data_IF_495104224855
#
_entry.id   IF_495104224855
#
_cell.length_a   1.000
_cell.length_b   1.000
_cell.length_c   1.000
_cell.angle_alpha   90.00
_cell.angle_beta   90.00
_cell.angle_gamma   90.00
#
_symmetry.space_group_name_H-M   'P 1'
#
loop_
_entity.id
_entity.type
_entity.pdbx_description
1 polymer ?
#
# COMPACT_ATOMS: atom_id res chain seq x y z
N UNK A 1 20.73 7.05 -21.33
CA UNK A 1 19.48 6.29 -21.45
C UNK A 1 18.69 6.73 -21.69
N UNK A 2 17.69 7.41 -21.04
CA UNK A 2 16.81 9.09 -21.22
C UNK A 2 17.13 9.36 -23.03
N UNK A 3 18.06 9.84 -23.23
CA UNK A 3 18.36 11.07 -24.13
C UNK A 3 18.51 10.02 -25.34
N UNK A 4 18.96 8.74 -25.41
CA UNK A 4 19.11 7.69 -26.70
C UNK A 4 17.72 7.11 -26.96
N UNK A 5 17.28 6.80 -25.70
CA UNK A 5 15.53 6.05 -25.99
C UNK A 5 14.82 7.16 -26.89
N UNK A 6 14.79 8.36 -26.17
CA UNK A 6 13.80 9.79 -26.64
C UNK A 6 14.77 9.89 -28.35
N UNK A 7 15.79 9.74 -28.83
CA UNK A 7 16.14 9.94 -29.92
C UNK A 7 16.09 8.81 -30.89
N UNK A 8 15.90 7.64 -30.29
CA UNK A 8 15.35 6.78 -31.24
C UNK A 8 13.88 6.39 -31.87
N UNK A 9 13.06 6.59 -30.34
CA UNK A 9 11.91 7.23 -30.39
C UNK A 9 11.00 8.03 -29.65
N UNK A 10 10.66 9.44 -30.03
CA UNK A 10 10.61 10.30 -29.19
C UNK A 10 9.15 10.33 -28.17
N UNK A 11 8.27 9.48 -28.85
CA UNK A 11 6.80 8.96 -28.04
C UNK A 11 7.27 7.55 -26.85
N UNK A 12 8.59 7.36 -26.87
CA UNK A 12 8.92 6.39 -25.75
C UNK A 12 8.68 7.04 -24.47
N UNK A 13 7.95 6.25 -23.77
CA UNK A 13 7.43 6.83 -22.09
C UNK A 13 9.06 6.34 -21.60
N UNK A 14 9.83 7.26 -20.64
CA UNK A 14 10.92 6.86 -20.11
C UNK A 14 10.35 7.21 -18.35
N UNK A 15 11.09 6.44 -17.54
CA UNK A 15 10.88 6.44 -16.47
C UNK A 15 11.87 6.74 -15.76
N UNK A 16 12.13 7.49 -14.35
CA UNK A 16 13.07 7.21 -13.57
C UNK A 16 12.92 5.70 -12.79
N UNK A 17 13.95 5.45 -11.98
CA UNK A 17 13.77 4.55 -10.68
C UNK A 17 14.77 5.32 -9.62
N UNK A 18 13.84 5.62 -8.62
CA UNK A 18 14.13 5.73 -7.50
C UNK A 18 14.53 4.94 -6.47
N UNK A 19 15.95 4.44 -5.47
CA UNK A 19 16.14 3.52 -4.88
C UNK A 19 17.57 4.08 -4.15
N UNK A 20 17.32 4.45 -2.95
CA UNK A 20 18.33 5.13 -1.96
C UNK A 20 18.57 4.25 -1.13
N UNK A 21 19.92 4.17 -0.78
CA UNK A 21 19.70 3.29 0.61
C UNK A 21 21.12 4.11 1.56
N UNK A 22 20.65 3.49 2.61
CA UNK A 22 21.91 4.15 3.77
C UNK A 22 22.82 2.81 4.42
N UNK A 23 24.31 3.19 4.48
CA UNK A 23 25.17 2.69 4.67
C UNK A 23 25.02 2.81 6.72
N UNK A 24 24.48 1.73 7.53
CA UNK A 24 24.50 1.47 8.97
C UNK A 24 26.57 1.56 9.33
N UNK A 25 26.82 2.24 9.59
CA UNK A 25 28.32 2.59 9.54
C UNK A 25 28.32 1.02 11.04
N UNK A 26 28.00 1.02 11.64
CA UNK A 26 27.78 0.75 13.04
C UNK A 26 27.84 -1.27 12.90
N UNK A 27 27.29 -1.90 12.03
CA UNK A 27 26.93 -3.13 11.19
C UNK A 27 27.56 -2.95 10.10
N UNK A 28 28.06 -2.03 9.27
CA UNK A 28 28.74 -2.03 7.95
C UNK A 28 27.93 -2.82 6.79
N UNK A 29 26.71 -2.58 6.84
CA UNK A 29 25.38 -3.16 6.16
C UNK A 29 24.63 -1.85 5.39
N UNK A 30 24.39 -2.37 4.26
CA UNK A 30 23.32 -1.48 3.70
C UNK A 30 21.97 -1.43 4.04
N UNK A 31 20.89 -0.39 4.25
CA UNK A 31 19.90 -0.59 4.70
C UNK A 31 18.79 0.29 3.93
N UNK A 32 17.71 -0.12 3.62
CA UNK A 32 16.98 0.53 2.83
C UNK A 32 15.44 0.51 3.02
N UNK A 33 15.48 0.11 4.27
CA UNK A 33 14.32 1.02 5.44
C UNK A 33 13.96 1.62 6.31
N UNK A 34 14.93 2.18 6.68
CA UNK A 34 15.02 3.07 7.40
C UNK A 34 14.47 4.55 6.93
N UNK A 35 14.12 5.39 7.97
CA UNK A 35 13.27 6.44 7.41
C UNK A 35 13.29 7.29 6.85
N UNK A 36 15.01 7.69 7.29
CA UNK A 36 16.00 8.53 6.55
C UNK A 36 16.12 8.13 4.97
N UNK A 37 16.21 6.74 4.68
CA UNK A 37 16.02 6.18 2.99
C UNK A 37 15.22 6.43 2.10
N UNK A 38 13.83 5.78 3.09
CA UNK A 38 12.41 6.23 2.86
C UNK A 38 11.85 7.82 2.22
N UNK A 39 12.15 8.72 3.05
CA UNK A 39 12.61 9.97 2.95
C UNK A 39 13.00 10.46 1.48
N UNK A 40 14.85 10.01 2.01
CA UNK A 40 15.05 10.18 0.33
C UNK A 40 14.62 9.66 -0.85
N UNK A 41 13.91 8.54 -0.88
CA UNK A 41 13.19 7.79 -2.26
C UNK A 41 12.16 8.82 -2.71
N UNK A 42 11.65 9.51 -1.48
CA UNK A 42 10.24 10.46 -1.64
C UNK A 42 10.60 11.33 -2.32
N UNK A 43 11.70 11.90 -1.48
CA UNK A 43 12.32 13.42 -1.77
C UNK A 43 12.89 13.09 -3.69
N UNK A 44 13.83 12.25 -3.72
CA UNK A 44 13.98 11.62 -5.30
C UNK A 44 12.85 11.78 -6.46
N UNK A 45 12.01 11.06 -6.23
CA UNK A 45 10.86 10.86 -6.66
C UNK A 45 9.93 11.94 -7.08
N UNK A 46 10.10 12.97 -6.12
CA UNK A 46 9.35 14.20 -5.91
C UNK A 46 9.90 15.44 -6.67
N UNK A 47 11.68 15.34 -7.06
CA UNK A 47 12.38 15.96 -7.89
C UNK A 47 12.36 15.62 -9.33
N UNK A 48 12.67 14.09 -9.78
CA UNK A 48 12.43 13.43 -10.62
C UNK A 48 10.78 13.99 -11.75
N UNK A 49 9.66 13.94 -10.38
CA UNK A 49 8.47 14.51 -11.31
C UNK A 49 8.49 15.74 -11.77
N UNK A 50 8.96 16.78 -10.61
CA UNK A 50 8.41 18.56 -10.79
C UNK A 50 9.56 19.24 -11.40
N UNK A 51 11.23 18.30 -11.12
CA UNK A 51 12.29 19.52 -11.61
C UNK A 51 12.88 18.72 -12.76
N UNK A 52 12.18 17.81 -13.18
CA UNK A 52 12.99 16.75 -14.22
C UNK A 52 12.21 16.31 -15.36
N UNK A 53 10.96 16.91 -14.93
CA UNK A 53 9.64 16.12 -15.90
C UNK A 53 9.52 14.35 -16.24
N UNK A 54 10.30 13.66 -15.40
CA UNK A 54 10.00 12.30 -15.72
C UNK A 54 8.99 11.53 -14.79
N UNK A 55 8.30 10.81 -15.11
CA UNK A 55 7.89 9.92 -13.84
C UNK A 55 8.22 8.66 -13.67
N UNK A 56 8.35 8.61 -12.26
CA UNK A 56 9.13 7.87 -11.27
C UNK A 56 8.59 6.75 -11.10
N UNK A 57 9.68 5.43 -11.15
CA UNK A 57 9.71 4.30 -10.68
C UNK A 57 9.75 4.00 -9.49
N UNK A 58 9.30 3.28 -8.22
CA UNK A 58 9.83 3.21 -6.59
C UNK A 58 9.56 1.56 -6.75
N UNK A 59 10.15 0.76 -5.84
CA UNK A 59 9.76 -0.18 -5.72
C UNK A 59 9.11 -0.56 -4.13
N UNK A 60 8.13 -0.52 -3.69
CA UNK A 60 7.00 -0.41 -2.58
C UNK A 60 7.77 -1.46 -2.08
N UNK A 61 7.89 -2.98 -2.35
CA UNK A 61 7.76 -4.33 -2.26
C UNK A 61 9.39 -4.48 -1.33
N UNK A 62 10.21 -3.49 -1.16
CA UNK A 62 11.54 -3.78 -0.44
C UNK A 62 11.11 -3.98 0.69
N UNK A 63 12.24 -4.62 1.51
CA UNK A 63 12.27 -4.63 3.05
C UNK A 63 13.30 -5.53 3.47
N UNK A 64 14.40 -4.73 4.61
CA UNK A 64 15.38 -5.58 5.15
C UNK A 64 15.07 -6.43 6.32
N UNK A 65 14.10 -7.02 6.20
CA UNK A 65 13.28 -8.15 7.45
C UNK A 65 14.14 -9.87 6.20
N UNK A 66 14.26 -10.07 7.51
CA UNK A 66 15.17 -11.71 6.66
C UNK A 66 14.07 -12.59 6.35
N UNK A 67 12.75 -12.51 7.67
CA UNK A 67 11.47 -13.43 8.16
C UNK A 67 10.54 -12.71 7.34
N UNK A 68 9.44 -13.86 7.02
CA UNK A 68 8.15 -12.86 6.74
C UNK A 68 7.22 -12.62 8.18
N UNK A 69 6.25 -11.60 8.01
CA UNK A 69 5.90 -11.09 9.14
C UNK A 69 5.57 -9.82 9.29
N UNK A 70 5.42 -9.53 10.77
CA UNK A 70 4.86 -8.14 11.05
C UNK A 70 5.94 -6.89 10.64
N UNK A 71 7.44 -7.53 10.58
CA UNK A 71 8.44 -6.15 10.49
C UNK A 71 8.26 -6.13 8.43
N UNK A 72 8.61 -7.02 8.11
CA UNK A 72 8.50 -7.40 6.36
C UNK A 72 7.01 -6.43 5.83
N UNK A 73 5.75 -6.87 6.15
CA UNK A 73 4.73 -6.25 6.04
C UNK A 73 4.67 -4.61 6.17
N UNK A 74 5.15 -4.52 7.71
CA UNK A 74 5.31 -3.03 8.33
C UNK A 74 5.82 -2.31 7.44
N UNK A 75 7.16 -2.24 6.74
CA UNK A 75 7.97 -1.84 5.61
C UNK A 75 7.67 -1.44 4.26
N UNK A 76 7.39 -2.95 3.98
CA UNK A 76 5.94 -2.59 2.38
C UNK A 76 5.03 -1.80 2.56
N UNK A 77 4.43 -1.74 3.57
CA UNK A 77 3.15 -0.95 3.74
C UNK A 77 3.58 0.74 3.75
N UNK A 78 4.49 1.03 4.53
CA UNK A 78 5.04 2.60 4.59
C UNK A 78 5.93 2.74 3.41
N UNK A 79 6.46 2.27 2.76
CA UNK A 79 7.29 2.28 2.19
C UNK A 79 6.12 2.64 0.68
N UNK A 80 5.74 1.39 0.33
CA UNK A 80 4.45 1.40 -0.56
C UNK A 80 3.46 2.86 -0.81
N UNK A 81 3.13 3.41 0.81
CA UNK A 81 2.38 4.57 1.12
C UNK A 81 3.12 5.60 0.75
N UNK A 82 4.44 6.21 1.21
CA UNK A 82 5.27 7.08 1.02
C UNK A 82 5.80 7.03 -0.10
N UNK A 83 6.02 6.64 -1.13
CA UNK A 83 6.11 6.54 -2.71
C UNK A 83 4.74 6.39 -3.40
N UNK A 84 3.90 6.29 -3.20
CA UNK A 84 2.62 5.91 -3.90
C UNK A 84 2.11 7.50 -4.25
N UNK A 85 2.70 8.10 -3.36
CA UNK A 85 2.13 9.84 -3.59
C UNK A 85 3.08 10.39 -5.24
N UNK A 86 4.13 9.50 -5.69
CA UNK A 86 4.81 10.36 -6.57
C UNK A 86 5.51 9.24 -7.62
N UNK A 87 4.84 8.29 -7.20
CA UNK A 87 5.54 6.99 -8.36
C UNK A 87 4.86 6.19 -8.15
N UNK A 88 5.02 5.32 -10.17
CA UNK A 88 3.91 3.69 -10.01
C UNK A 88 4.87 3.14 -9.29
N UNK A 89 4.14 2.49 -8.15
CA UNK A 89 4.99 1.35 -7.00
C UNK A 89 4.95 0.18 -8.07
N UNK A 90 6.00 -0.41 -8.13
CA UNK A 90 6.54 -1.60 -8.13
C UNK A 90 6.39 -2.56 -7.15
N UNK A 91 6.60 -3.71 -7.41
CA UNK A 91 5.95 -4.49 -6.35
C UNK A 91 6.78 -5.81 -6.47
N UNK A 92 7.49 -6.53 -5.37
CA UNK A 92 8.42 -7.39 -5.42
C UNK A 92 7.38 -8.51 -4.16
N UNK A 93 6.19 -9.47 -3.86
CA UNK A 93 5.47 -9.76 -3.76
C UNK A 93 6.59 -11.25 -3.26
N UNK A 94 6.32 -11.34 -1.85
CA UNK A 94 6.87 -12.40 -1.68
C UNK A 94 8.52 -12.19 -1.15
N UNK A 95 9.35 -11.01 -1.55
CA UNK A 95 10.93 -10.88 -1.27
C UNK A 95 10.76 -10.24 0.32
N UNK A 96 12.29 -11.12 0.51
CA UNK A 96 12.44 -10.41 1.82
C UNK A 96 14.39 -9.82 1.48
N UNK A 97 14.93 -9.90 2.87
CA UNK A 97 16.86 -9.18 2.47
C UNK A 97 16.80 -8.43 1.59
N UNK A 98 16.12 -7.38 1.19
CA UNK A 98 16.32 -6.70 0.18
C UNK A 98 15.86 -7.33 -1.26
N UNK A 99 15.79 -8.33 -1.35
CA UNK A 99 14.62 -9.02 -2.76
C UNK A 99 16.03 -10.43 -3.31
N UNK A 100 16.96 -10.62 -1.83
CA UNK A 100 17.72 -12.00 -1.79
C UNK A 100 17.23 -13.06 -1.44
N UNK A 101 15.67 -13.17 -0.59
CA UNK A 101 15.31 -14.01 -0.32
C UNK A 101 13.78 -14.45 -0.74
N UNK A 102 13.31 -15.59 -1.46
CA UNK A 102 11.99 -15.65 -1.49
C UNK A 102 11.03 -16.30 -0.40
N UNK A 103 9.76 -16.10 0.05
CA UNK A 103 9.00 -16.16 1.09
C UNK A 103 7.43 -16.70 0.53
N UNK A 104 6.99 -17.74 0.04
CA UNK A 104 5.68 -17.86 0.08
C UNK A 104 4.80 -17.57 0.85
N UNK A 105 4.87 -17.23 2.01
CA UNK A 105 4.07 -17.03 3.01
C UNK A 105 3.81 -15.32 3.36
N UNK A 106 5.66 -14.87 2.92
CA UNK A 106 5.53 -13.55 2.82
C UNK A 106 4.28 -12.98 1.66
N UNK A 107 4.37 -13.68 0.38
CA UNK A 107 3.68 -13.31 -0.71
C UNK A 107 1.96 -13.47 -0.65
N UNK A 108 1.58 -14.13 0.61
CA UNK A 108 0.26 -14.23 0.64
C UNK A 108 0.01 -12.65 1.39
N UNK A 109 0.84 -12.20 2.27
CA UNK A 109 0.62 -11.58 3.14
C UNK A 109 1.11 -10.04 2.17
N UNK A 110 1.77 -10.10 1.58
CA UNK A 110 2.12 -8.60 0.31
C UNK A 110 0.79 -8.89 -0.29
N UNK A 111 0.22 -9.80 -0.88
CA UNK A 111 -1.11 -10.03 -1.78
C UNK A 111 -2.23 -9.24 -0.99
N UNK A 112 -2.41 -9.68 0.37
CA UNK A 112 -3.20 -8.78 1.18
C UNK A 112 -3.16 -7.38 1.04
N UNK A 113 -1.49 -6.76 1.37
CA UNK A 113 -1.30 -5.57 1.88
C UNK A 113 -2.18 -4.78 0.29
N UNK A 114 -1.42 -5.42 -0.50
CA UNK A 114 -1.70 -4.92 -2.32
C UNK A 114 -3.12 -3.98 -2.19
N UNK A 115 -4.08 -5.89 -1.93
CA UNK A 115 -5.44 -5.34 -2.29
C UNK A 115 -5.66 -4.54 -1.39
N UNK A 116 -5.43 -3.97 0.35
CA UNK A 116 -5.80 -3.13 0.82
C UNK A 116 -5.47 -1.63 0.43
N UNK A 117 -4.36 -1.74 -0.57
CA UNK A 117 -3.88 -0.35 -0.68
C UNK A 117 -4.03 0.24 -2.16
N UNK A 118 -4.77 -0.96 -2.95
CA UNK A 118 -5.52 -0.91 -4.47
C UNK A 118 -6.53 -0.15 -3.51
N UNK A 119 -7.78 -0.69 -2.97
CA UNK A 119 -8.58 -0.03 -2.25
C UNK A 119 -8.72 1.53 -1.32
N UNK A 120 -7.42 1.68 -1.09
CA UNK A 120 -7.03 2.91 -0.13
C UNK A 120 -7.37 3.32 -1.48
N UNK A 121 -6.37 3.40 -2.56
CA UNK A 121 -6.16 4.27 -3.60
C UNK A 121 -7.45 4.90 -4.19
N UNK A 122 -7.88 3.78 -4.43
CA UNK A 122 -9.59 4.44 -4.98
C UNK A 122 -10.44 5.70 -4.22
N UNK A 123 -10.65 6.17 -5.94
CA UNK A 123 -11.60 7.39 -5.10
C UNK A 123 -13.12 7.04 -4.50
N UNK A 124 -13.13 7.24 -3.25
CA UNK A 124 -14.33 7.47 -2.71
C UNK A 124 -15.47 8.33 -3.75
N UNK A 125 -16.53 7.78 -3.96
CA UNK A 125 -17.61 8.33 -4.07
C UNK A 125 -18.42 9.30 -3.21
N UNK A 126 -18.97 10.35 -3.32
CA UNK A 126 -19.35 11.51 -2.69
C UNK A 126 -20.55 11.69 -3.38
N UNK A 127 -21.98 11.15 -3.48
CA UNK A 127 -22.77 11.48 -4.27
C UNK A 127 -24.31 11.53 -2.78
N UNK A 128 -25.37 11.86 -3.28
CA UNK A 128 -26.56 11.83 -2.65
C UNK A 128 -26.78 10.69 -2.06
N UNK A 129 -26.40 9.43 -2.80
CA UNK A 129 -26.80 8.16 -2.61
C UNK A 129 -25.60 7.62 -1.63
N UNK A 130 -24.69 8.06 -1.62
CA UNK A 130 -23.69 7.36 -0.73
C UNK A 130 -23.84 8.39 0.78
N UNK A 131 -23.90 9.11 0.57
CA UNK A 131 -24.36 10.36 1.80
C UNK A 131 -25.26 9.98 2.57
N UNK A 132 -26.51 9.77 1.74
CA UNK A 132 -28.36 8.83 2.50
C UNK A 132 -28.59 9.65 3.70
N UNK A 133 -28.54 10.85 3.37
CA UNK A 133 -28.87 12.22 4.45
C UNK A 133 -30.59 11.57 4.61
N UNK A 134 -31.43 11.22 3.66
CA UNK A 134 -33.01 11.55 4.02
C UNK A 134 -33.10 10.29 4.84
N UNK A 135 -32.44 8.96 4.67
CA UNK A 135 -31.77 8.29 5.58
C UNK A 135 -31.93 8.16 6.67
N UNK A 136 -30.61 8.98 7.15
CA UNK A 136 -30.07 9.15 8.37
C UNK A 136 -31.35 10.19 9.13
N UNK A 137 -31.52 11.44 8.27
CA UNK A 137 -32.86 11.93 8.94
C UNK A 137 -34.17 11.18 9.73
N UNK A 138 -34.81 10.12 8.41
CA UNK A 138 -35.30 9.19 8.72
C UNK A 138 -35.59 8.13 9.98
N UNK A 139 -34.87 7.48 10.11
CA UNK A 139 -33.75 6.44 10.67
C UNK A 139 -33.64 7.35 12.10
N UNK A 140 -32.74 8.17 12.30
CA UNK A 140 -32.34 8.98 13.28
C UNK A 140 -31.59 7.91 14.38
N UNK A 141 -32.27 8.05 15.58
CA UNK A 141 -31.59 7.49 17.31
C UNK A 141 -32.23 6.18 17.14
N UNK A 142 -32.66 5.48 16.68
CA UNK A 142 -33.22 4.12 16.23
C UNK A 142 -32.80 3.24 16.57
N UNK A 143 -32.38 2.10 18.27
CA UNK A 143 -31.59 1.52 18.09
C UNK A 143 -31.58 0.02 17.14
N UNK A 144 -31.08 -0.31 16.50
CA UNK A 144 -30.64 -0.93 15.49
C UNK A 144 -31.29 -0.76 13.95
N UNK A 145 -31.61 0.47 14.13
CA UNK A 145 -32.28 1.19 12.68
C UNK A 145 -31.42 0.93 11.56
N UNK A 146 -30.35 1.37 11.45
CA UNK A 146 -29.36 1.02 10.46
C UNK A 146 -29.07 -0.21 9.52
N UNK A 147 -29.29 -0.95 10.20
CA UNK A 147 -28.76 -2.11 10.49
C UNK A 147 -29.93 -3.07 9.28
N UNK A 148 -30.77 -2.54 9.50
CA UNK A 148 -31.92 -3.35 8.24
C UNK A 148 -32.72 -2.05 7.18
N UNK A 149 -31.27 -0.96 7.40
CA UNK A 149 -31.83 -0.20 6.15
C UNK A 149 -31.77 -0.80 4.76
N UNK A 150 -32.37 -0.07 3.74
CA UNK A 150 -32.25 -0.23 2.73
C UNK A 150 -31.10 0.18 1.87
N UNK A 151 -30.39 0.97 2.24
CA UNK A 151 -28.72 1.71 1.80
C UNK A 151 -27.85 0.58 2.46
N UNK A 152 -27.90 0.20 3.97
CA UNK A 152 -26.74 -0.46 4.24
C UNK A 152 -26.82 -1.76 3.43
N UNK A 153 -28.26 -2.62 3.43
CA UNK A 153 -27.91 -3.73 2.12
C UNK A 153 -27.81 -3.47 0.96
N UNK A 154 -27.89 -2.69 0.24
CA UNK A 154 -27.13 -2.18 -1.18
C UNK A 154 -25.66 -1.91 -0.89
N UNK A 155 -24.89 -1.22 0.65
CA UNK A 155 -23.50 -0.88 0.30
C UNK A 155 -22.84 -1.76 1.42
N UNK A 156 -23.71 -3.12 2.33
CA UNK A 156 -22.40 -3.35 2.86
C UNK A 156 -21.22 -4.56 2.44
N UNK A 157 -21.61 -5.07 1.00
CA UNK A 157 -20.62 -5.34 0.30
C UNK A 157 -19.71 -4.73 -0.33
N UNK A 158 -19.42 -3.08 -0.53
CA UNK A 158 -18.65 -2.22 -1.28
C UNK A 158 -17.30 -1.93 0.56
N UNK A 159 -17.59 -2.81 1.29
CA UNK A 159 -16.63 -2.53 2.26
C UNK A 159 -15.80 -3.60 1.96
N UNK A 160 -14.21 -3.41 2.21
CA UNK A 160 -13.02 -4.27 1.40
C UNK A 160 -13.05 -5.18 2.97
N UNK A 161 -12.72 -6.29 2.36
CA UNK A 161 -12.57 -7.25 3.46
C UNK A 161 -11.40 -7.77 2.81
N UNK A 162 -10.54 -8.47 4.20
CA UNK A 162 -9.20 -9.25 4.19
C UNK A 162 -9.74 -10.58 3.84
N UNK A 163 -9.18 -11.29 3.25
CA UNK A 163 -8.94 -12.79 2.67
C UNK A 163 -8.18 -13.59 3.86
N UNK A 164 -7.08 -12.66 4.76
CA UNK A 164 -6.24 -13.14 5.29
C UNK A 164 -6.78 -13.16 6.94
N UNK A 165 -7.04 -12.15 7.28
CA UNK A 165 -7.74 -11.51 8.58
C UNK A 165 -9.01 -11.65 8.60
N UNK A 166 -9.12 -12.33 9.60
CA UNK A 166 -10.97 -11.89 10.47
C UNK A 166 -10.98 -11.09 10.52
N UNK A 167 -12.43 -10.60 10.83
CA UNK A 167 -13.10 -9.21 10.76
C UNK A 167 -14.53 -9.69 12.27
N UNK A 168 -13.61 -10.90 13.15
CA UNK A 168 -14.87 -11.27 14.09
C UNK A 168 -14.70 -10.20 15.62
N UNK A 169 -15.80 -10.11 15.83
CA UNK A 169 -16.03 -8.81 17.22
C UNK A 169 -14.86 -10.06 17.85
N UNK A 170 -14.47 -9.45 18.94
CA UNK A 170 -13.67 -9.90 19.71
C UNK A 170 -14.94 -10.62 20.89
N UNK A 171 -14.15 -11.50 21.05
CA UNK A 171 -15.47 -12.65 22.23
C UNK A 171 -14.50 -12.80 23.38
N UNK A 172 -12.85 -14.02 23.19
CA UNK A 172 -12.27 -14.10 23.73
C UNK A 172 -10.84 -14.61 23.20
N UNK A 173 -9.58 -14.32 23.74
CA UNK A 173 -8.61 -14.90 23.58
C UNK A 173 -8.50 -16.27 22.94
N UNK A 174 -9.59 -17.02 23.54
CA UNK A 174 -9.75 -18.46 22.73
C UNK A 174 -10.18 -19.25 21.42
N UNK A 175 -11.10 -18.02 21.23
CA UNK A 175 -12.10 -17.91 20.09
C UNK A 175 -10.98 -17.39 18.99
N UNK A 176 -10.11 -16.71 19.13
CA UNK A 176 -9.08 -15.92 18.12
C UNK A 176 -8.00 -17.11 17.89
N UNK A 177 -7.23 -17.97 18.95
CA UNK A 177 -6.64 -18.86 18.36
C UNK A 177 -6.99 -20.24 18.30
N UNK A 178 -8.37 -20.58 18.11
CA UNK A 178 -9.50 -21.66 17.18
C UNK A 178 -9.37 -21.60 16.15
N UNK A 179 -9.18 -20.45 15.17
CA UNK A 179 -9.79 -20.19 13.63
C UNK A 179 -8.27 -19.99 13.13
#
# INVERSE_FOLDING_TARGET
SYVLAKSLNPETQVRALALTSLMDMRGGHVVFCAPEALAADVAMCETMQYRVGLSCAAYGGYTDAKLPGMRATREKLIRSLGLGLYSTIGSFSGALDQGKVFSPTQMILDQELHGFLARYATKQVVNEDALAIDEIVSIGWRPGGYLASEHTLRHMRDVWRSNVYGRTPWVSLEDEQGK
#
